data_IF_269420780129
#
_entry.id   IF_269420780129
#
_cell.length_a   1.000
_cell.length_b   1.000
_cell.length_c   1.000
_cell.angle_alpha   90.00
_cell.angle_beta   90.00
_cell.angle_gamma   90.00
#
_symmetry.space_group_name_H-M   'P 1'
#
loop_
_entity.id
_entity.type
_entity.pdbx_description
1 polymer ?
#
# COMPACT_ATOMS: atom_id res chain seq x y z
N UNK A 1 8.10 1.70 -9.11
CA UNK A 1 8.09 2.14 -7.98
C UNK A 1 9.21 2.38 -7.30
N UNK A 2 9.66 3.46 -6.62
CA UNK A 2 10.85 4.08 -6.05
C UNK A 2 11.09 2.94 -4.76
N UNK A 3 12.55 2.31 -4.58
CA UNK A 3 13.06 1.33 -3.65
C UNK A 3 12.66 2.35 -2.52
N UNK A 4 13.34 3.16 -2.25
CA UNK A 4 12.70 4.34 -1.34
C UNK A 4 11.28 4.10 -0.31
N UNK A 5 10.16 3.82 -1.41
CA UNK A 5 9.20 3.89 -1.01
C UNK A 5 8.42 2.35 -0.92
N UNK A 6 9.18 1.69 -1.29
CA UNK A 6 8.80 0.03 -1.01
C UNK A 6 9.82 -0.63 0.76
N UNK A 7 10.47 0.17 0.74
CA UNK A 7 11.38 0.43 1.98
C UNK A 7 10.20 0.70 2.98
N UNK A 8 9.97 2.29 2.73
CA UNK A 8 8.80 3.13 3.64
C UNK A 8 7.90 2.06 4.09
N UNK A 9 6.92 1.46 3.27
CA UNK A 9 5.77 0.59 3.03
C UNK A 9 5.86 -0.95 3.62
N UNK A 10 7.16 -1.40 3.49
CA UNK A 10 7.80 -2.08 4.49
C UNK A 10 8.00 -2.18 5.58
N UNK A 11 7.71 -1.30 6.37
CA UNK A 11 8.43 -0.40 7.45
C UNK A 11 6.77 -0.34 8.20
N UNK A 12 5.72 -0.49 7.42
CA UNK A 12 4.25 -0.59 8.27
C UNK A 12 4.29 -1.90 8.57
N UNK A 13 3.64 -2.30 10.24
CA UNK A 13 3.24 -3.38 10.69
C UNK A 13 2.36 -4.15 10.12
N UNK A 14 1.13 -3.51 9.42
CA UNK A 14 -0.13 -4.23 8.80
C UNK A 14 0.03 -4.24 7.38
N UNK A 15 0.96 -3.55 6.65
CA UNK A 15 0.93 -3.37 5.41
C UNK A 15 2.38 -4.45 4.35
N UNK A 16 2.02 -4.56 3.86
CA UNK A 16 3.30 -4.95 3.07
C UNK A 16 3.06 -5.28 1.69
N UNK A 17 4.36 -4.87 0.65
CA UNK A 17 4.25 -4.34 -0.50
C UNK A 17 4.64 -6.00 -1.20
N UNK A 18 4.17 -6.47 -1.94
CA UNK A 18 3.82 -7.88 -2.94
C UNK A 18 5.07 -7.29 -3.99
N UNK A 19 5.76 -8.05 -3.70
CA UNK A 19 7.01 -7.74 -4.52
C UNK A 19 7.31 -8.27 -6.20
N UNK A 20 6.20 -8.93 -6.26
CA UNK A 20 5.70 -9.29 -7.92
C UNK A 20 4.94 -8.70 -8.25
N UNK A 21 3.47 -7.83 -7.79
CA UNK A 21 2.88 -6.64 -8.27
C UNK A 21 2.91 -5.57 -7.75
N UNK A 22 3.70 -4.93 -6.97
CA UNK A 22 3.68 -3.75 -7.06
C UNK A 22 2.66 -3.33 -5.94
N UNK A 23 1.90 -4.38 -5.37
CA UNK A 23 0.53 -3.96 -5.05
C UNK A 23 0.77 -3.63 -3.05
N UNK A 24 0.35 -3.57 -2.77
CA UNK A 24 0.14 -3.49 -1.04
C UNK A 24 -0.65 -4.10 -0.25
N UNK A 25 -0.30 -5.19 0.02
CA UNK A 25 -1.24 -6.04 1.09
C UNK A 25 -1.76 -5.98 2.59
N UNK A 26 -2.77 -5.67 2.88
CA UNK A 26 -3.19 -5.73 4.21
C UNK A 26 -2.67 -7.15 4.78
N UNK A 27 -2.28 -7.27 5.49
CA UNK A 27 -1.81 -8.67 6.64
C UNK A 27 -2.74 -8.46 8.19
N UNK A 28 -3.40 -7.66 7.93
CA UNK A 28 -3.82 -7.52 9.71
C UNK A 28 -5.50 -7.69 9.30
N UNK A 29 -6.31 -7.91 10.01
CA UNK A 29 -7.54 -8.21 9.86
C UNK A 29 -8.35 -6.28 10.15
N UNK A 30 -9.46 -6.64 9.49
CA UNK A 30 -10.26 -5.10 9.56
C UNK A 30 -10.42 -4.30 10.80
N UNK A 31 -10.12 -5.32 11.68
CA UNK A 31 -10.69 -4.48 13.20
C UNK A 31 -9.03 -4.21 14.33
N UNK A 32 -8.10 -4.71 13.40
CA UNK A 32 -7.01 -4.28 13.91
C UNK A 32 -6.23 -3.48 12.60
N UNK A 33 -6.70 -2.42 11.43
CA UNK A 33 -6.21 -2.38 10.45
C UNK A 33 -5.81 -0.87 11.08
N UNK A 34 -4.73 -0.43 11.17
CA UNK A 34 -4.23 0.94 11.30
C UNK A 34 -4.82 1.86 10.19
N UNK A 35 -5.57 2.77 10.55
CA UNK A 35 -6.38 3.69 9.48
C UNK A 35 -5.34 4.52 9.23
N UNK A 36 -4.23 5.03 10.18
CA UNK A 36 -3.16 6.10 10.07
C UNK A 36 -1.82 5.47 9.33
N UNK A 37 -1.83 4.37 9.14
CA UNK A 37 -0.80 4.04 7.98
C UNK A 37 -1.83 3.36 7.38
N UNK A 38 -2.64 3.44 6.92
CA UNK A 38 -3.59 3.39 5.37
C UNK A 38 -3.72 4.71 4.73
N UNK A 39 -3.61 5.89 5.65
CA UNK A 39 -3.89 7.32 5.46
C UNK A 39 -1.93 7.98 5.00
N UNK A 40 -1.32 7.38 5.44
CA UNK A 40 -0.02 7.69 4.99
C UNK A 40 0.71 6.67 3.81
N UNK A 41 -0.05 5.73 3.53
CA UNK A 41 0.35 4.64 2.52
C UNK A 41 -0.55 5.91 1.27
N UNK A 42 -1.70 5.97 1.25
CA UNK A 42 -2.36 6.73 0.56
C UNK A 42 -2.13 8.27 -0.29
N UNK A 43 -1.53 8.78 0.95
CA UNK A 43 -0.65 10.06 0.86
C UNK A 43 0.66 9.77 0.23
N UNK A 44 1.29 8.57 0.25
CA UNK A 44 2.95 8.00 -0.63
C UNK A 44 2.60 7.85 -1.49
N UNK A 45 1.73 7.37 -1.88
CA UNK A 45 0.87 6.77 -3.07
C UNK A 45 0.71 8.04 -4.03
N UNK A 46 -0.15 8.98 -3.42
CA UNK A 46 -1.04 9.69 -4.33
C UNK A 46 0.05 11.61 -4.43
N UNK A 47 1.05 11.04 -3.89
CA UNK A 47 2.35 12.15 -3.93
C UNK A 47 3.61 11.38 -4.85
N UNK A 48 3.47 9.64 -5.10
CA UNK A 48 4.24 9.07 -6.05
C UNK A 48 3.66 9.45 -7.35
N UNK A 49 2.34 9.91 -7.90
CA UNK A 49 1.11 9.68 -8.91
C UNK A 49 1.38 8.36 -9.21
N UNK A 50 1.13 7.54 -8.01
CA UNK A 50 0.84 6.33 -8.57
C UNK A 50 -0.81 5.83 -8.80
N UNK A 51 -0.98 5.20 -10.02
CA UNK A 51 -2.16 4.69 -9.90
C UNK A 51 -2.63 3.54 -9.35
N UNK A 52 -3.70 3.77 -7.95
CA UNK A 52 -4.43 2.67 -6.91
C UNK A 52 -5.31 2.64 -7.00
N UNK A 53 -6.14 1.14 -6.47
CA UNK A 53 -7.38 1.17 -6.00
C UNK A 53 -7.54 -0.03 -5.12
N UNK A 54 -8.63 0.72 -4.23
CA UNK A 54 -8.91 0.30 -2.88
C UNK A 54 -9.40 -0.91 -2.78
N UNK A 55 -9.55 -2.32 -2.65
CA UNK A 55 -10.10 -3.56 -2.52
C UNK A 55 -10.80 -3.51 -1.18
N UNK A 56 -12.14 -4.26 -1.36
CA UNK A 56 -12.37 -4.35 0.13
C UNK A 56 -11.97 -4.44 0.78
N UNK A 57 -11.09 -5.05 1.10
CA UNK A 57 -9.64 -5.53 2.04
C UNK A 57 -8.98 -4.49 2.68
N UNK A 58 -9.33 -3.05 1.93
CA UNK A 58 -8.27 -2.05 2.20
C UNK A 58 -6.76 -2.02 1.67
N UNK A 59 -6.81 -3.31 0.73
CA UNK A 59 -5.61 -3.55 0.05
C UNK A 59 -5.55 -2.40 -1.42
N UNK A 60 -4.18 -1.53 -1.61
CA UNK A 60 -3.90 -1.31 -2.30
C UNK A 60 -3.29 -1.94 -3.77
N UNK A 61 -4.29 -1.96 -4.68
CA UNK A 61 -3.90 -2.67 -6.30
C UNK A 61 -3.44 -1.59 -6.87
N UNK A 62 -2.43 -1.57 -7.44
CA UNK A 62 -1.67 -1.20 -8.53
C UNK A 62 -2.45 -1.22 -10.20
N UNK A 63 -3.08 -0.19 -10.46
CA UNK A 63 -3.85 -0.31 -11.93
C UNK A 63 -2.91 -0.20 -12.86
N UNK A 64 -1.50 0.34 -12.48
CA UNK A 64 -0.61 0.89 -13.84
C UNK A 64 0.72 -0.58 -13.67
N UNK A 65 -0.30 -1.32 -14.85
CA UNK A 65 0.85 -1.80 -15.69
C UNK A 65 1.47 -0.98 -16.69
N UNK A 66 1.86 -0.44 -17.13
CA UNK A 66 2.32 0.25 -18.53
C UNK A 66 3.44 -0.65 -18.55
#
# INVERSE_FOLDING_TARGET
MSDLLIHRLNSFSTYQVDKNSTNIINTKTFEDVNVEEFLEISHILDSSYFSYAVDKHLNFIALDKI
#
